data_IF_028880362270
#
_entry.id   IF_028880362270
#
_cell.length_a   1.000
_cell.length_b   1.000
_cell.length_c   1.000
_cell.angle_alpha   90.00
_cell.angle_beta   90.00
_cell.angle_gamma   90.00
#
_symmetry.space_group_name_H-M   'P 1'
#
loop_
_entity.id
_entity.type
_entity.pdbx_description
1 polymer ?
#
# COMPACT_ATOMS: atom_id res chain seq x y z
N UNK A 1 -27.55 11.82 13.13
CA UNK A 1 -26.86 10.83 14.12
C UNK A 1 -25.76 10.30 12.97
N UNK A 2 -24.50 10.33 13.37
CA UNK A 2 -23.68 9.85 12.37
C UNK A 2 -23.93 8.19 11.92
N UNK A 3 -23.60 7.94 10.75
CA UNK A 3 -23.64 6.70 10.33
C UNK A 3 -22.07 6.17 10.08
N UNK A 4 -22.33 4.82 11.03
CA UNK A 4 -21.32 3.58 11.08
C UNK A 4 -20.99 2.98 10.57
N UNK A 5 -20.07 2.70 10.00
CA UNK A 5 -19.51 1.61 8.81
C UNK A 5 -19.44 0.26 9.61
N UNK A 6 -19.91 -0.26 8.69
CA UNK A 6 -19.61 -2.26 9.33
C UNK A 6 -19.32 -3.16 8.06
N UNK A 7 -17.79 -3.90 8.14
CA UNK A 7 -17.46 -5.25 7.48
C UNK A 7 -18.23 -6.26 7.79
N UNK A 8 -19.21 -7.03 7.02
CA UNK A 8 -19.81 -8.39 6.95
C UNK A 8 -18.87 -9.07 5.95
N UNK A 9 -18.69 -10.42 6.29
CA UNK A 9 -17.81 -11.64 5.59
C UNK A 9 -18.86 -12.83 5.66
N UNK A 10 -18.89 -13.49 5.05
CA UNK A 10 -19.60 -14.86 4.67
C UNK A 10 -19.51 -15.61 3.77
N UNK A 11 -19.50 -16.56 4.44
CA UNK A 11 -19.11 -18.01 3.18
C UNK A 11 -19.75 -18.47 2.99
N UNK A 12 -20.12 -18.64 1.21
CA UNK A 12 -21.11 -19.70 1.14
C UNK A 12 -20.97 -21.04 1.18
N UNK A 13 -21.85 -21.90 2.14
CA UNK A 13 -22.02 -22.82 2.55
C UNK A 13 -22.42 -23.81 1.17
N UNK A 14 -23.60 -23.27 0.40
CA UNK A 14 -24.54 -24.24 -0.25
C UNK A 14 -25.00 -22.79 -1.27
N UNK A 15 -24.08 -23.21 -2.75
CA UNK A 15 -24.44 -21.63 -3.59
C UNK A 15 -26.06 -22.08 -4.43
N UNK A 16 -27.01 -21.30 -3.60
CA UNK A 16 -28.28 -21.07 -3.34
C UNK A 16 -28.26 -20.46 -4.74
N UNK A 17 -29.22 -20.28 -5.96
CA UNK A 17 -29.59 -19.09 -6.85
C UNK A 17 -30.45 -18.19 -6.29
N UNK A 18 -30.47 -16.71 -6.21
CA UNK A 18 -30.69 -15.89 -5.09
C UNK A 18 -30.08 -15.61 -3.78
N UNK A 19 -29.59 -15.99 -3.24
CA UNK A 19 -29.08 -16.07 -2.17
C UNK A 19 -28.50 -14.46 -1.63
N UNK A 20 -27.84 -13.89 -2.79
CA UNK A 20 -27.53 -12.38 -2.44
C UNK A 20 -28.64 -11.46 -2.76
N UNK A 21 -29.50 -11.53 -3.35
CA UNK A 21 -30.88 -10.99 -3.34
C UNK A 21 -31.59 -11.38 -2.39
N UNK A 22 -31.79 -12.19 -1.24
CA UNK A 22 -32.34 -12.76 -0.35
C UNK A 22 -31.60 -11.80 1.16
N UNK A 23 -30.08 -11.66 0.41
CA UNK A 23 -29.41 -11.10 2.28
C UNK A 23 -29.28 -9.36 1.67
N UNK A 24 -29.55 -9.18 0.59
CA UNK A 24 -29.39 -7.39 -0.06
C UNK A 24 -30.78 -7.00 0.33
N UNK A 25 -32.15 -7.74 0.51
CA UNK A 25 -33.10 -7.76 0.71
C UNK A 25 -33.52 -7.49 2.22
N UNK A 26 -33.21 -8.20 2.86
CA UNK A 26 -32.57 -8.17 4.28
C UNK A 26 -32.33 -7.05 5.40
N UNK A 27 -31.20 -6.65 4.41
CA UNK A 27 -30.39 -5.26 4.89
C UNK A 27 -31.18 -4.35 4.55
N UNK A 28 -32.15 -4.02 3.21
CA UNK A 28 -33.10 -3.13 3.11
C UNK A 28 -34.14 -2.98 4.09
N UNK A 29 -34.48 -4.27 4.41
CA UNK A 29 -35.57 -4.01 5.32
C UNK A 29 -35.13 -3.27 6.91
N UNK A 30 -33.92 -4.09 6.92
CA UNK A 30 -33.10 -3.00 8.06
C UNK A 30 -32.96 -1.97 8.42
N UNK A 31 -32.93 -1.60 6.90
CA UNK A 31 -32.49 -0.15 6.56
C UNK A 31 -31.35 0.61 6.76
N UNK A 32 -30.39 -1.28 6.77
CA UNK A 32 -28.80 -1.14 6.17
C UNK A 32 -28.21 -0.72 4.53
N UNK A 33 -27.85 0.17 4.06
CA UNK A 33 -27.03 0.38 3.31
C UNK A 33 -26.04 -0.41 3.13
N UNK A 34 -25.85 -0.61 1.59
CA UNK A 34 -24.69 -1.46 0.42
C UNK A 34 -23.73 -0.44 0.34
N UNK A 35 -23.06 0.12 0.36
CA UNK A 35 -22.18 0.83 0.46
C UNK A 35 -20.99 0.18 -0.93
N UNK A 36 -20.39 -1.04 -0.60
CA UNK A 36 -19.43 -2.04 -1.50
C UNK A 36 -20.28 -3.12 -1.58
N UNK A 37 -20.12 -4.32 -1.97
CA UNK A 37 -20.38 -5.34 -1.86
C UNK A 37 -19.24 -6.31 -3.26
N UNK A 38 -18.74 -7.46 -2.73
CA UNK A 38 -17.97 -8.19 -4.16
C UNK A 38 -17.45 -9.81 -3.31
N UNK A 39 -17.54 -10.53 -4.32
CA UNK A 39 -16.89 -11.73 -4.00
C UNK A 39 -15.58 -11.57 -3.37
N UNK A 40 -15.07 -12.28 -2.31
CA UNK A 40 -13.57 -12.43 -1.73
C UNK A 40 -13.51 -13.64 -2.24
N UNK A 41 -12.27 -14.18 -2.39
CA UNK A 41 -11.62 -15.20 -3.03
C UNK A 41 -12.30 -16.73 -2.52
N UNK A 42 -12.59 -17.80 -2.73
CA UNK A 42 -12.64 -19.26 -1.89
C UNK A 42 -14.37 -19.16 -1.58
N UNK A 43 -15.04 -18.26 -2.55
CA UNK A 43 -16.82 -18.39 -2.07
C UNK A 43 -17.01 -17.75 -0.94
N UNK A 44 -16.46 -16.75 -0.44
CA UNK A 44 -16.20 -15.55 0.16
C UNK A 44 -17.31 -14.29 -0.34
N UNK A 45 -18.52 -14.30 0.16
CA UNK A 45 -18.51 -12.48 -0.04
C UNK A 45 -17.90 -11.32 0.85
N UNK A 46 -17.97 -9.86 0.86
CA UNK A 46 -17.29 -9.25 1.50
C UNK A 46 -18.48 -8.08 1.11
N UNK A 47 -19.12 -6.95 1.93
CA UNK A 47 -20.01 -6.51 2.04
C UNK A 47 -19.59 -5.15 2.87
N UNK A 48 -19.36 -3.70 2.48
CA UNK A 48 -19.05 -2.68 3.32
C UNK A 48 -20.64 -1.74 3.70
N UNK A 49 -21.35 -2.16 4.87
CA UNK A 49 -22.44 -1.97 5.55
C UNK A 49 -22.63 -0.42 6.18
N UNK A 50 -23.39 0.29 6.14
CA UNK A 50 -23.52 1.45 6.99
C UNK A 50 -24.82 1.78 7.48
N UNK A 51 -24.94 1.75 8.67
CA UNK A 51 -26.24 1.54 9.49
C UNK A 51 -26.09 2.72 10.50
N UNK A 52 -27.03 3.15 10.67
CA UNK A 52 -27.35 4.50 11.83
C UNK A 52 -27.28 3.87 13.06
N UNK A 53 -26.99 2.89 14.05
CA UNK A 53 -26.83 2.65 14.98
C UNK A 53 -26.16 0.96 15.23
N UNK A 54 -25.77 0.88 16.09
CA UNK A 54 -25.59 -0.42 16.38
C UNK A 54 -26.28 -2.04 17.00
N UNK A 55 -27.24 -1.29 17.14
CA UNK A 55 -28.48 -2.73 17.32
C UNK A 55 -29.33 -2.90 15.97
N UNK A 56 -28.91 -2.45 14.80
CA UNK A 56 -29.43 -3.11 13.88
C UNK A 56 -28.24 -4.09 12.81
N UNK A 57 -27.20 -3.97 13.62
CA UNK A 57 -25.84 -5.12 13.47
C UNK A 57 -26.13 -6.21 14.08
N UNK A 58 -26.53 -5.78 15.40
CA UNK A 58 -26.80 -7.08 16.52
C UNK A 58 -27.71 -7.92 15.66
N UNK A 59 -28.76 -7.23 15.57
CA UNK A 59 -29.92 -7.64 14.85
C UNK A 59 -29.56 -8.69 14.23
N UNK A 60 -28.54 -8.19 12.78
CA UNK A 60 -28.84 -8.54 11.58
C UNK A 60 -27.53 -9.98 11.75
N UNK A 61 -27.00 -9.65 12.73
CA UNK A 61 -25.68 -11.16 12.98
C UNK A 61 -26.88 -12.20 13.84
N UNK A 62 -27.77 -11.63 14.01
CA UNK A 62 -28.83 -12.83 15.20
C UNK A 62 -29.79 -13.48 14.03
N UNK A 63 -29.80 -12.46 12.77
CA UNK A 63 -30.58 -13.48 11.81
C UNK A 63 -29.62 -14.11 10.79
N UNK A 64 -28.87 -14.00 10.39
CA UNK A 64 -27.42 -14.59 9.49
C UNK A 64 -27.28 -15.87 10.42
N UNK A 65 -26.76 -15.87 11.48
CA UNK A 65 -26.39 -16.92 12.44
C UNK A 65 -27.53 -17.73 11.98
N UNK A 66 -28.72 -18.04 11.56
CA UNK A 66 -29.60 -18.83 11.60
C UNK A 66 -30.08 -19.52 10.18
N UNK A 67 -29.05 -18.89 9.68
CA UNK A 67 -29.00 -19.02 7.90
C UNK A 67 -28.39 -20.23 7.96
N UNK A 68 -28.63 -21.49 7.20
CA UNK A 68 -28.00 -22.58 6.86
C UNK A 68 -26.65 -22.70 5.74
N UNK A 69 -27.18 -21.68 4.35
CA UNK A 69 -26.78 -21.15 3.28
C UNK A 69 -25.22 -20.66 3.39
N UNK A 70 -25.00 -19.65 4.59
CA UNK A 70 -24.25 -19.00 4.64
C UNK A 70 -23.11 -19.36 6.08
N UNK A 71 -22.06 -19.08 6.18
CA UNK A 71 -21.39 -19.02 7.56
C UNK A 71 -20.53 -17.47 7.31
N UNK A 72 -21.32 -16.46 8.72
CA UNK A 72 -20.62 -15.54 8.79
C UNK A 72 -19.11 -15.86 9.82
N UNK A 73 -18.06 -15.00 8.42
CA UNK A 73 -16.42 -15.42 9.44
C UNK A 73 -16.38 -14.21 9.96
N UNK A 74 -16.78 -12.64 9.71
CA UNK A 74 -16.76 -11.72 9.92
C UNK A 74 -17.62 -10.75 10.29
N UNK A 75 -17.91 -10.10 11.48
CA UNK A 75 -18.96 -8.83 11.34
C UNK A 75 -18.54 -7.48 12.35
N UNK A 76 -17.35 -6.62 11.97
CA UNK A 76 -17.29 -5.71 12.88
C UNK A 76 -16.77 -4.51 12.27
N UNK A 77 -16.13 -3.68 12.59
CA UNK A 77 -15.81 -2.41 12.39
C UNK A 77 -14.65 -2.49 11.13
N UNK A 78 -14.98 -1.96 9.53
CA UNK A 78 -14.01 -2.40 8.69
C UNK A 78 -12.56 -1.59 9.04
N UNK A 79 -11.31 -2.40 8.69
CA UNK A 79 -10.15 -2.32 8.85
C UNK A 79 -10.02 -2.35 7.27
N UNK A 80 -9.04 -1.43 6.90
CA UNK A 80 -7.92 -0.98 5.78
C UNK A 80 -8.09 -2.34 4.76
N UNK A 81 -7.79 -3.07 5.36
CA UNK A 81 -7.49 -4.63 4.46
C UNK A 81 -9.06 -5.23 4.12
N UNK A 82 -10.21 -5.12 4.64
CA UNK A 82 -11.34 -5.09 4.56
C UNK A 82 -11.93 -4.49 3.59
N UNK A 83 -11.90 -3.19 3.59
CA UNK A 83 -12.12 -2.34 2.40
C UNK A 83 -11.73 -2.29 0.96
N UNK A 84 -10.63 -2.61 1.01
CA UNK A 84 -9.54 -2.97 -0.05
C UNK A 84 -9.97 -4.87 -0.38
N UNK A 85 -10.52 -5.46 -0.10
CA UNK A 85 -10.77 -6.82 -0.10
C UNK A 85 -12.39 -6.74 -0.70
N UNK A 86 -12.99 -6.20 -0.27
CA UNK A 86 -14.14 -5.44 -0.85
C UNK A 86 -14.36 -4.80 -2.54
N UNK A 87 -13.21 -4.24 -2.68
CA UNK A 87 -13.00 -2.79 -3.64
C UNK A 87 -12.77 -3.85 -5.08
N UNK A 88 -11.80 -4.81 -4.84
CA UNK A 88 -11.10 -5.45 -5.73
C UNK A 88 -11.49 -7.16 -5.83
N UNK A 89 -11.57 -7.79 -4.99
CA UNK A 89 -12.64 -8.49 -4.32
C UNK A 89 -11.31 -9.98 -4.47
N UNK A 90 -10.28 -9.13 -4.07
CA UNK A 90 -9.17 -10.51 -3.76
C UNK A 90 -8.49 -9.67 -2.23
N UNK A 91 -7.94 -10.99 -1.55
CA UNK A 91 -7.28 -10.93 -0.20
C UNK A 91 -6.02 -10.17 -0.35
N UNK A 92 -5.66 -9.24 0.59
CA UNK A 92 -4.59 -8.95 0.65
C UNK A 92 -3.64 -9.80 1.58
N UNK A 93 -2.62 -10.56 1.41
CA UNK A 93 -1.81 -10.96 2.18
C UNK A 93 -0.48 -10.29 2.72
N UNK A 94 -0.57 -10.79 3.88
CA UNK A 94 0.72 -9.93 4.79
C UNK A 94 1.43 -11.15 5.33
N UNK A 95 2.76 -10.78 5.46
CA UNK A 95 3.65 -11.83 6.72
C UNK A 95 3.24 -12.62 7.75
N UNK A 96 2.80 -13.15 7.61
CA UNK A 96 2.56 -14.09 9.10
C UNK A 96 3.26 -13.86 10.19
N UNK A 97 4.80 -13.53 10.30
CA UNK A 97 5.36 -13.20 11.45
C UNK A 97 5.70 -11.51 10.86
N UNK A 98 5.72 -10.83 10.24
CA UNK A 98 5.54 -9.38 9.97
C UNK A 98 4.22 -8.83 9.88
N UNK A 99 3.47 -8.35 10.51
CA UNK A 99 2.30 -7.89 10.71
C UNK A 99 2.56 -5.82 9.95
N UNK A 100 3.43 -5.82 9.47
CA UNK A 100 3.72 -4.14 8.84
C UNK A 100 4.31 -5.11 6.96
N UNK A 101 4.47 -6.08 6.46
CA UNK A 101 5.14 -6.09 5.47
C UNK A 101 3.80 -6.56 4.89
N UNK A 102 3.31 -6.00 3.52
CA UNK A 102 2.69 -6.75 2.66
C UNK A 102 3.07 -6.53 1.32
N UNK A 103 2.37 -7.67 0.84
CA UNK A 103 3.18 -8.57 -0.85
C UNK A 103 2.55 -8.04 -1.15
N UNK A 104 2.44 -7.84 -3.12
CA UNK A 104 1.76 -7.35 -3.57
C UNK A 104 2.34 -8.27 -5.28
N UNK A 105 1.33 -8.79 -5.86
CA UNK A 105 2.29 -9.24 -7.31
C UNK A 105 1.84 -8.26 -8.32
N UNK A 106 2.91 -7.76 -9.37
CA UNK A 106 2.82 -6.93 -10.68
C UNK A 106 1.65 -7.30 -11.01
N UNK A 107 0.30 -8.21 -11.03
CA UNK A 107 -0.89 -8.23 -11.54
C UNK A 107 -1.83 -7.50 -11.26
N UNK A 108 -1.32 -7.04 -9.68
CA UNK A 108 -2.51 -6.58 -8.53
C UNK A 108 -1.86 -4.86 -8.21
N UNK A 109 -1.60 -4.28 -9.65
CA UNK A 109 -0.55 -3.02 -9.26
C UNK A 109 -1.45 -1.97 -8.81
N UNK A 110 -2.65 -2.50 -9.66
CA UNK A 110 -4.41 -2.00 -9.19
C UNK A 110 -4.46 -1.29 -7.72
N UNK A 111 -4.37 -2.98 -7.09
CA UNK A 111 -5.15 -2.69 -5.54
C UNK A 111 -3.81 -2.37 -4.66
N UNK A 112 -2.52 -2.11 -5.33
CA UNK A 112 -1.53 -1.71 -4.57
C UNK A 112 -1.62 -0.30 -4.50
N UNK A 113 -1.81 0.86 -5.54
CA UNK A 113 -1.71 2.01 -5.82
C UNK A 113 -3.37 2.14 -5.13
N UNK A 114 -4.38 1.64 -4.46
CA UNK A 114 -5.96 1.65 -3.90
C UNK A 114 -4.97 1.93 -2.87
N UNK A 115 -4.47 0.62 -2.30
CA UNK A 115 -3.77 0.79 -0.70
C UNK A 115 -2.75 1.71 -0.15
N UNK A 116 -2.11 1.98 -1.22
CA UNK A 116 -1.32 3.26 -0.94
C UNK A 116 -1.70 4.48 -1.05
N UNK A 117 -3.06 5.04 -1.50
CA UNK A 117 -3.10 5.86 -1.57
C UNK A 117 -4.04 6.25 -0.31
N UNK A 118 -4.70 5.16 0.21
CA UNK A 118 -5.42 5.41 1.79
C UNK A 118 -4.30 5.13 2.66
N UNK A 119 -3.00 4.67 2.52
CA UNK A 119 -2.23 5.11 3.63
C UNK A 119 -1.63 6.65 3.50
N UNK A 120 -1.48 7.20 2.06
CA UNK A 120 -1.01 8.35 1.85
C UNK A 120 -2.38 9.46 2.55
N UNK A 121 -3.24 9.29 2.17
CA UNK A 121 -4.72 10.23 3.26
C UNK A 121 -4.60 10.20 4.50
N UNK A 122 -3.52 9.17 5.33
CA UNK A 122 -4.22 9.69 6.81
C UNK A 122 -3.20 10.28 7.41
N UNK A 123 -3.33 11.21 8.10
CA UNK A 123 -2.90 12.64 8.56
C UNK A 123 -1.42 12.29 9.40
N UNK A 124 -0.53 13.37 8.90
CA UNK A 124 0.66 12.70 10.51
C UNK A 124 1.83 12.17 9.68
N UNK A 125 3.26 11.88 10.82
CA UNK A 125 4.06 10.96 10.02
C UNK A 125 3.96 9.73 9.95
N UNK A 126 4.21 9.15 8.55
CA UNK A 126 4.31 7.96 7.72
C UNK A 126 5.48 7.85 6.99
N UNK A 127 6.00 6.49 7.77
CA UNK A 127 7.56 5.87 7.06
C UNK A 127 7.31 5.00 6.35
N UNK A 128 7.27 4.87 5.30
CA UNK A 128 6.47 3.51 4.20
C UNK A 128 7.61 3.20 3.40
N UNK A 129 8.35 1.77 3.34
CA UNK A 129 9.14 1.18 2.66
C UNK A 129 8.68 0.57 1.68
N UNK A 130 8.96 0.62 0.34
CA UNK A 130 8.97 -0.21 -1.01
C UNK A 130 9.74 -0.82 -1.71
N UNK A 131 9.96 -2.02 -1.50
CA UNK A 131 10.89 -3.05 -1.73
C UNK A 131 10.23 -3.97 -3.46
N UNK A 132 11.24 -4.69 -4.05
CA UNK A 132 10.59 -5.07 -5.20
C UNK A 132 11.87 -5.17 -5.94
N UNK A 133 12.27 -6.02 -7.41
CA UNK A 133 12.65 -5.81 -8.24
C UNK A 133 13.42 -4.52 -9.02
N UNK A 134 14.00 -4.26 -9.70
CA UNK A 134 14.52 -3.08 -10.64
C UNK A 134 13.23 -3.58 -11.49
N UNK A 135 12.62 -2.13 -12.14
CA UNK A 135 11.28 -1.75 -13.34
C UNK A 135 10.17 -2.93 -12.40
N UNK A 136 9.81 -3.40 -11.46
CA UNK A 136 8.83 -3.89 -10.88
C UNK A 136 7.22 -3.27 -10.99
N UNK A 137 7.73 -1.73 -10.99
CA UNK A 137 6.67 -0.63 -11.06
C UNK A 137 7.11 0.24 -9.67
N UNK A 138 7.73 0.10 -8.78
CA UNK A 138 7.54 0.69 -7.54
C UNK A 138 7.44 2.48 -7.39
N UNK A 139 8.12 2.86 -8.25
CA UNK A 139 7.74 4.65 -8.46
C UNK A 139 7.03 5.03 -9.09
N UNK A 140 6.42 4.22 -10.33
CA UNK A 140 5.31 4.41 -10.67
C UNK A 140 3.99 4.44 -9.77
N UNK A 141 4.14 3.23 -9.22
CA UNK A 141 3.09 3.01 -8.41
C UNK A 141 2.55 4.17 -7.19
N UNK A 142 4.10 4.45 -6.71
CA UNK A 142 3.68 5.67 -5.52
C UNK A 142 3.09 6.62 -6.07
N UNK A 143 3.92 7.42 -7.55
CA UNK A 143 3.44 8.65 -8.11
C UNK A 143 1.77 8.07 -8.33
N UNK A 144 1.43 7.29 -8.75
CA UNK A 144 -0.03 7.02 -8.89
C UNK A 144 -1.46 7.01 -7.92
N UNK A 145 -0.29 6.38 -6.92
CA UNK A 145 -0.83 6.41 -5.36
C UNK A 145 -0.91 8.29 -5.12
N UNK A 146 0.21 8.87 -4.81
CA UNK A 146 0.01 10.06 -4.73
C UNK A 146 -1.14 11.01 -5.64
N UNK A 147 -1.32 10.86 -6.66
CA UNK A 147 -2.68 10.81 -7.79
C UNK A 147 -4.02 11.01 -7.20
N UNK A 148 -4.37 9.73 -6.85
CA UNK A 148 -5.51 9.33 -6.32
C UNK A 148 -5.51 9.52 -5.08
N UNK A 149 -4.48 9.93 -4.24
CA UNK A 149 -4.81 10.84 -2.65
C UNK A 149 -4.53 12.01 -2.94
N UNK A 150 -5.10 12.81 -4.31
CA UNK A 150 -4.24 14.28 -3.95
C UNK A 150 -3.52 14.95 -3.21
N UNK A 151 -2.39 14.10 -3.43
CA UNK A 151 -1.11 14.54 -2.46
C UNK A 151 -0.31 14.61 -3.41
N UNK A 152 0.41 15.73 -3.05
CA UNK A 152 1.78 16.70 -3.89
C UNK A 152 2.31 15.61 -3.68
N UNK A 153 3.71 15.50 -4.64
CA UNK A 153 5.07 14.47 -4.24
C UNK A 153 5.83 15.14 -4.50
N UNK A 154 7.19 15.07 -4.10
CA UNK A 154 8.50 15.42 -4.64
C UNK A 154 9.36 14.72 -4.48
N UNK A 155 10.11 14.07 -5.34
CA UNK A 155 11.13 13.32 -5.52
C UNK A 155 12.92 13.97 -5.00
N UNK A 156 13.21 13.71 -3.78
CA UNK A 156 14.55 13.78 -2.55
C UNK A 156 15.51 13.09 -3.84
N UNK A 157 15.13 11.76 -3.74
CA UNK A 157 16.10 11.15 -4.46
C UNK A 157 15.28 10.24 -5.56
N UNK A 158 15.56 9.68 -6.92
CA UNK A 158 14.66 9.05 -8.05
C UNK A 158 15.71 8.71 -8.57
N UNK A 159 15.33 7.15 -9.61
CA UNK A 159 15.74 6.77 -10.74
C UNK A 159 15.05 7.57 -11.65
N UNK A 160 14.20 7.21 -11.89
CA UNK A 160 12.50 7.88 -12.86
C UNK A 160 13.09 9.24 -13.57
N UNK A 161 13.87 10.30 -12.97
CA UNK A 161 14.04 11.61 -13.87
C UNK A 161 15.36 11.91 -13.84
N UNK A 162 15.94 11.41 -14.83
CA UNK A 162 17.55 11.52 -15.15
C UNK A 162 18.49 11.36 -13.72
N UNK A 163 18.20 10.29 -12.61
CA UNK A 163 18.48 10.33 -11.23
C UNK A 163 18.87 11.69 -10.43
N UNK A 164 17.99 11.70 -9.93
CA UNK A 164 17.50 13.19 -9.56
C UNK A 164 18.35 13.01 -7.76
N UNK A 165 18.56 13.68 -7.51
CA UNK A 165 19.04 13.90 -5.99
C UNK A 165 19.25 15.43 -5.75
N UNK A 166 18.45 15.86 -4.74
CA UNK A 166 18.46 16.86 -4.12
C UNK A 166 19.45 17.24 -3.22
N UNK A 167 19.66 18.84 -2.71
CA UNK A 167 20.34 18.82 -1.85
C UNK A 167 19.58 20.10 -0.75
N UNK A 168 18.97 20.48 -1.11
CA UNK A 168 17.56 21.33 -0.78
C UNK A 168 16.47 21.30 -1.20
N UNK A 169 14.74 21.77 -0.13
CA UNK A 169 14.31 21.86 -0.75
C UNK A 169 13.80 23.94 -0.51
N UNK A 170 13.21 24.33 -1.07
CA UNK A 170 12.77 25.67 -0.72
C UNK A 170 11.32 25.95 0.11
N UNK A 171 11.20 27.08 0.69
CA UNK A 171 10.53 26.81 1.75
C UNK A 171 8.71 26.16 1.91
N UNK A 172 8.48 26.70 0.51
CA UNK A 172 7.14 26.17 0.07
C UNK A 172 7.12 24.66 -0.16
N UNK A 173 8.50 23.85 -0.59
CA UNK A 173 8.21 22.44 -0.17
C UNK A 173 8.26 21.70 1.41
N UNK A 174 8.60 22.25 2.47
CA UNK A 174 8.19 22.12 3.53
C UNK A 174 6.90 21.99 4.00
N UNK A 175 6.14 20.97 3.76
CA UNK A 175 4.74 20.86 4.36
C UNK A 175 4.29 19.45 4.67
N UNK A 176 3.64 19.31 5.23
CA UNK A 176 2.86 18.62 6.38
C UNK A 176 2.32 17.46 4.61
N UNK A 177 1.69 18.15 3.99
CA UNK A 177 0.88 17.43 2.84
C UNK A 177 1.16 17.44 2.24
N UNK A 178 2.49 17.28 1.73
CA UNK A 178 3.72 16.62 0.59
C UNK A 178 3.87 15.64 1.20
N UNK A 179 4.24 14.39 0.38
CA UNK A 179 4.76 13.38 0.23
C UNK A 179 6.37 13.15 -0.48
N UNK A 180 7.11 12.79 0.24
CA UNK A 180 8.36 13.08 0.20
C UNK A 180 8.85 11.36 -0.15
N UNK A 181 9.44 11.46 -1.30
CA UNK A 181 9.97 10.03 -2.29
C UNK A 181 11.74 10.23 -2.03
N UNK A 182 11.97 8.78 -1.50
CA UNK A 182 13.96 8.73 -1.31
C UNK A 182 13.88 7.56 -1.52
N UNK A 183 15.35 7.68 -2.84
CA UNK A 183 15.39 6.21 -3.40
C UNK A 183 16.92 5.84 -1.93
N UNK A 184 16.76 4.92 -1.54
CA UNK A 184 18.00 4.22 -0.81
C UNK A 184 19.26 4.00 -1.44
N UNK A 185 19.08 3.13 -2.81
CA UNK A 185 19.92 2.94 -3.49
C UNK A 185 20.72 4.45 -4.24
N UNK A 186 19.58 5.12 -4.24
CA UNK A 186 20.02 6.28 -5.20
C UNK A 186 21.13 7.29 -4.38
N UNK A 187 20.63 7.50 -2.80
CA UNK A 187 21.05 8.22 -2.09
C UNK A 187 22.50 7.89 -1.41
N UNK A 188 22.99 6.32 -1.18
CA UNK A 188 24.06 5.82 -0.93
C UNK A 188 24.87 5.92 -2.08
N UNK A 189 24.76 6.17 -3.35
CA UNK A 189 25.69 5.73 -4.13
C UNK A 189 25.83 7.28 -4.91
N UNK A 190 24.97 8.26 -4.45
CA UNK A 190 25.25 10.03 -5.76
C UNK A 190 25.12 11.02 -4.05
N UNK A 191 25.12 10.83 -2.87
CA UNK A 191 24.33 11.58 -2.01
C UNK A 191 26.16 12.25 -1.66
N UNK A 192 25.69 13.20 -1.27
CA UNK A 192 26.64 14.24 -0.21
C UNK A 192 26.47 14.27 1.10
N UNK A 193 26.93 15.24 1.99
CA UNK A 193 26.61 15.18 3.26
C UNK A 193 24.95 16.56 3.17
N UNK A 194 24.98 17.55 1.84
CA UNK A 194 24.27 18.12 2.22
C UNK A 194 22.81 17.91 1.83
N UNK A 195 23.01 16.71 1.23
CA UNK A 195 21.61 15.57 0.76
C UNK A 195 21.52 14.65 1.83
N UNK A 196 22.12 14.33 2.65
CA UNK A 196 21.81 13.49 4.01
C UNK A 196 21.57 14.60 5.19
N UNK A 197 21.79 16.17 5.04
CA UNK A 197 21.09 16.90 5.80
C UNK A 197 19.78 17.12 5.44
N UNK A 198 19.54 17.26 4.24
CA UNK A 198 17.88 17.45 3.27
C UNK A 198 17.14 16.25 4.45
N UNK A 199 17.73 14.49 3.84
CA UNK A 199 16.88 13.72 4.17
C UNK A 199 16.76 13.83 5.58
N UNK A 200 17.85 14.20 6.93
CA UNK A 200 17.08 14.27 7.95
C UNK A 200 16.27 15.66 8.35
N UNK A 201 16.54 16.58 7.38
CA UNK A 201 15.30 17.46 7.67
C UNK A 201 13.79 16.77 7.46
N UNK A 202 13.77 16.32 6.24
CA UNK A 202 12.56 15.70 5.46
C UNK A 202 12.10 14.44 6.93
N UNK A 203 13.10 13.84 7.71
CA UNK A 203 12.48 13.03 8.21
C UNK A 203 12.16 13.44 9.87
N UNK A 204 12.26 14.65 9.89
CA UNK A 204 11.48 15.26 11.22
C UNK A 204 10.08 16.06 10.87
N UNK A 205 9.86 16.19 9.51
CA UNK A 205 8.72 16.84 9.13
C UNK A 205 7.84 15.59 9.90
N UNK A 206 6.22 16.41 9.93
CA UNK A 206 5.22 14.72 10.21
C UNK A 206 4.26 14.69 9.20
N UNK A 207 4.79 14.45 8.06
CA UNK A 207 4.58 14.08 6.90
C UNK A 207 4.62 12.59 5.96
N UNK A 208 3.91 12.38 4.98
CA UNK A 208 4.35 10.87 4.70
C UNK A 208 5.73 10.74 3.87
N UNK A 209 6.07 9.89 4.15
CA UNK A 209 7.69 9.87 3.36
C UNK A 209 7.93 8.55 3.16
N UNK A 210 8.35 8.18 1.68
CA UNK A 210 8.42 6.68 1.02
C UNK A 210 9.57 6.45 0.68
N UNK A 211 9.96 5.62 1.37
CA UNK A 211 11.72 5.27 1.18
C UNK A 211 11.57 3.79 0.02
N UNK A 212 11.69 4.59 -0.95
CA UNK A 212 12.48 3.09 -2.32
C UNK A 212 13.76 2.38 -1.48
N UNK A 213 14.09 1.19 -1.66
CA UNK A 213 14.99 0.05 -1.11
C UNK A 213 15.49 0.29 0.46
N UNK A 214 14.31 0.10 0.86
CA UNK A 214 14.71 0.68 2.35
C UNK A 214 15.74 -0.11 3.24
N UNK A 215 16.28 -1.57 2.69
CA UNK A 215 17.23 -1.83 3.26
C UNK A 215 18.14 -1.42 2.79
N UNK A 216 18.59 -0.64 1.88
CA UNK A 216 20.32 0.01 1.60
C UNK A 216 19.76 1.58 2.34
N UNK A 217 18.88 1.89 2.55
CA UNK A 217 18.86 3.11 3.40
C UNK A 217 18.96 2.86 4.58
N UNK A 218 18.68 1.89 5.51
CA UNK A 218 18.76 1.68 7.06
C UNK A 218 20.02 1.31 7.28
N UNK A 219 21.15 1.21 5.91
CA UNK A 219 22.25 0.80 6.29
C UNK A 219 22.64 1.76 5.84
N UNK A 220 23.41 3.34 5.64
CA UNK A 220 23.43 4.46 5.35
C UNK A 220 22.92 5.20 6.49
N UNK A 221 21.95 5.12 7.20
CA UNK A 221 21.54 5.80 8.49
C UNK A 221 21.19 5.38 9.66
N UNK A 222 20.36 5.66 10.65
CA UNK A 222 20.52 5.65 12.09
C UNK A 222 19.28 5.07 11.62
N UNK A 223 17.90 4.70 10.84
CA UNK A 223 17.02 3.85 10.76
C UNK A 223 17.31 2.63 10.34
N UNK A 224 16.11 1.65 11.40
CA UNK A 224 16.14 0.56 11.66
C UNK A 224 14.60 0.21 10.51
N UNK A 225 14.71 -1.26 10.15
CA UNK A 225 13.16 -1.54 9.31
C UNK A 225 12.14 -1.60 10.11
N UNK A 226 12.53 -1.43 11.31
CA UNK A 226 11.30 -1.65 12.65
C UNK A 226 10.60 -0.41 13.06
N UNK A 227 11.50 1.26 12.25
CA UNK A 227 11.13 2.44 12.26
C UNK A 227 9.78 2.29 11.63
N UNK A 228 10.05 1.57 10.14
CA UNK A 228 8.86 1.63 9.26
C UNK A 228 7.23 1.66 9.97
N UNK A 229 6.35 2.15 9.43
CA UNK A 229 4.90 1.96 9.74
C UNK A 229 4.46 0.79 8.72
N UNK A 230 4.75 0.73 7.51
CA UNK A 230 4.69 -0.62 6.36
C UNK A 230 5.37 -0.34 5.68
N UNK A 231 5.92 -2.21 5.08
CA UNK A 231 6.72 -2.65 4.38
C UNK A 231 6.13 -2.91 3.39
N UNK A 232 6.01 -2.70 1.88
CA UNK A 232 5.68 -2.74 1.28
C UNK A 232 6.47 -3.74 -0.53
N UNK A 233 6.05 -5.12 -0.35
CA UNK A 233 6.70 -5.65 -1.49
C UNK A 233 5.89 -6.31 -2.58
N UNK A 234 6.94 -4.99 -3.60
CA UNK A 234 6.01 -5.58 -4.84
C UNK A 234 7.03 -6.50 -5.96
N UNK A 235 6.39 -7.78 -6.21
CA UNK A 235 6.79 -8.66 -6.75
C UNK A 235 6.29 -9.40 -8.31
N UNK A 236 7.03 -10.30 -9.15
CA UNK A 236 6.25 -10.60 -9.95
C UNK A 236 5.80 -11.33 -9.98
N UNK A 237 6.20 -12.65 -9.00
CA UNK A 237 5.25 -13.65 -8.58
C UNK A 237 5.29 -13.89 -6.73
N UNK A 238 4.54 -14.63 -6.22
CA UNK A 238 5.17 -15.09 -5.47
C UNK A 238 6.06 -15.84 -4.28
N UNK A 239 6.47 -16.02 -5.50
CA UNK A 239 8.08 -17.07 -4.86
C UNK A 239 9.35 -15.95 -4.87
N UNK A 240 8.95 -15.32 -5.40
CA UNK A 240 10.28 -14.14 -5.64
C UNK A 240 10.67 -13.88 -4.74
N UNK A 241 11.79 -13.66 -4.37
CA UNK A 241 13.03 -13.38 -3.26
C UNK A 241 13.38 -11.94 -3.98
N UNK A 242 12.76 -10.64 -2.83
CA UNK A 242 13.62 -9.35 -3.22
C UNK A 242 14.82 -9.47 -2.44
N UNK A 243 15.96 -9.73 -3.79
CA UNK A 243 17.57 -9.40 -3.30
C UNK A 243 17.99 -8.20 -4.25
N UNK A 244 18.99 -7.80 -3.67
CA UNK A 244 19.73 -6.28 -4.43
C UNK A 244 21.05 -6.61 -4.29
N UNK A 245 21.78 -7.97 -4.70
CA UNK A 245 22.95 -8.26 -4.94
C UNK A 245 23.42 -7.33 -6.17
N UNK A 246 22.61 -7.48 -7.01
CA UNK A 246 23.05 -6.41 -8.35
C UNK A 246 23.32 -5.51 -8.37
N UNK A 247 23.01 -4.45 -7.18
CA UNK A 247 23.19 -3.08 -6.85
C UNK A 247 24.91 -3.04 -6.28
N UNK A 248 25.36 -4.11 -5.54
CA UNK A 248 26.57 -4.35 -4.91
C UNK A 248 28.08 -4.10 -6.07
N UNK A 249 27.68 -4.40 -7.08
CA UNK A 249 28.81 -3.97 -7.89
C UNK A 249 28.77 -2.21 -8.46
N UNK A 250 29.96 -1.43 -8.32
CA UNK A 250 30.07 -0.63 -8.73
C UNK A 250 30.18 -0.93 -10.31
N UNK A 251 30.28 -0.47 -11.26
CA UNK A 251 30.29 -0.33 -12.68
C UNK A 251 32.08 -0.42 -12.73
N UNK A 252 32.77 -1.19 -12.47
CA UNK A 252 33.77 -1.51 -13.46
C UNK A 252 33.78 -1.58 -15.05
N UNK A 253 33.70 -0.81 -15.67
CA UNK A 253 34.08 -0.29 -17.39
C UNK A 253 33.81 1.15 -17.46
N UNK A 254 34.44 1.56 -17.19
CA UNK A 254 34.82 3.08 -17.59
C UNK A 254 36.23 3.22 -17.70
N UNK A 255 36.66 1.96 -18.00
CA UNK A 255 38.33 2.36 -18.99
C UNK A 255 38.62 1.12 -19.34
N UNK A 256 37.93 0.88 -21.10
CA UNK A 256 38.69 -0.19 -22.12
C UNK A 256 38.52 0.30 -23.47
N UNK A 257 39.35 0.79 -24.07
CA UNK A 257 39.53 1.10 -25.29
C UNK A 257 38.28 1.69 -26.09
N UNK A 258 39.04 3.30 -26.07
CA UNK A 258 39.00 3.67 -27.75
C UNK A 258 39.79 3.45 -28.30
N UNK A 259 39.79 2.53 -29.03
CA UNK A 259 40.64 2.05 -29.80
C UNK A 259 39.55 2.60 -31.43
N UNK A 260 40.17 3.37 -31.97
CA UNK A 260 40.05 3.59 -33.36
C UNK A 260 39.27 2.82 -34.49
N UNK A 261 38.81 3.76 -35.30
CA UNK A 261 38.43 3.66 -36.49
C UNK A 261 38.09 4.86 -37.43
N UNK A 262 38.99 5.31 -38.21
CA UNK A 262 38.68 5.91 -39.12
C UNK A 262 39.30 5.55 -40.47
N UNK A 263 38.71 6.41 -41.20
CA UNK A 263 38.68 5.59 -43.14
C UNK A 263 37.29 4.33 -43.38
#
# INVERSE_FOLDING_TARGET
MEKKEWYLEYEIQYNRPGLLGDISSLLGMMAINIVTINGVENSHRGMLLLCKDEEQITRLRSILNTMDTIKVTKLRKPKLRDRLAVRHGRYIHSDIDDRKTFRFNREDLGLLVDFMAELFMKEGHKLIGIRGMPRVGKTESVVAASVCANKRWLFVSSTLLKQTVRNQLIDEEYREDNLYIIDGIVSARRANEKHWQLVREIMRLPATKVIEHPDIFVQETEYKMDDFDYIIELRNNEEEEITYETVEKPSISMNDGFSMFDF
#
